data_IF_296422711975
#
_entry.id   IF_296422711975
#
_cell.length_a   1.000
_cell.length_b   1.000
_cell.length_c   1.000
_cell.angle_alpha   90.00
_cell.angle_beta   90.00
_cell.angle_gamma   90.00
#
_symmetry.space_group_name_H-M   'P 1'
#
loop_
_entity.id
_entity.type
_entity.pdbx_description
1 polymer ?
#
# COMPACT_ATOMS: atom_id res chain seq x y z
N UNK A 1 -3.24 -41.13 -24.72
CA UNK A 1 -2.69 -39.95 -24.90
C UNK A 1 -2.47 -39.43 -26.32
N UNK A 2 -2.70 -38.70 -26.63
CA UNK A 2 -2.20 -38.00 -28.25
C UNK A 2 -1.00 -37.67 -28.50
N UNK A 3 -0.04 -37.95 -28.70
CA UNK A 3 1.11 -37.30 -29.23
C UNK A 3 1.07 -36.48 -29.85
N UNK A 4 0.42 -35.63 -30.27
CA UNK A 4 0.28 -34.26 -31.07
C UNK A 4 1.35 -33.84 -31.50
N UNK A 5 2.03 -33.80 -33.04
CA UNK A 5 3.02 -32.90 -33.27
C UNK A 5 2.48 -31.08 -32.70
N UNK A 6 2.98 -30.54 -32.55
CA UNK A 6 2.78 -28.87 -32.52
C UNK A 6 3.99 -28.70 -32.70
N UNK A 7 3.06 -27.63 -33.94
CA UNK A 7 3.98 -26.68 -34.71
C UNK A 7 3.52 -24.68 -33.99
N UNK A 8 4.32 -23.98 -34.20
CA UNK A 8 4.14 -22.73 -33.84
C UNK A 8 3.11 -22.34 -35.00
N UNK A 9 2.38 -20.96 -35.34
CA UNK A 9 1.59 -20.74 -35.53
C UNK A 9 2.44 -19.44 -36.24
N UNK A 10 1.94 -19.25 -37.63
CA UNK A 10 2.46 -18.63 -38.32
C UNK A 10 2.49 -16.84 -37.98
N UNK A 11 1.32 -16.77 -37.26
CA UNK A 11 0.93 -15.55 -36.41
C UNK A 11 0.57 -15.79 -35.01
N UNK A 12 1.46 -15.27 -34.01
CA UNK A 12 1.87 -15.39 -32.56
C UNK A 12 0.36 -14.66 -32.16
N UNK A 13 -0.35 -15.49 -31.59
CA UNK A 13 -1.75 -14.70 -30.89
C UNK A 13 -1.48 -15.02 -29.05
N UNK A 14 -2.01 -13.95 -28.40
CA UNK A 14 -2.56 -14.19 -26.96
C UNK A 14 -4.25 -14.43 -27.08
N UNK A 15 -4.94 -16.01 -26.57
CA UNK A 15 -6.22 -15.72 -26.48
C UNK A 15 -6.32 -15.34 -25.29
N UNK A 16 -5.73 -16.22 -24.01
CA UNK A 16 -6.63 -15.76 -22.91
C UNK A 16 -5.39 -15.61 -21.66
N UNK A 17 -5.62 -14.68 -21.17
CA UNK A 17 -4.77 -14.12 -19.77
C UNK A 17 -5.48 -14.24 -17.82
N UNK A 18 -4.63 -14.64 -17.25
CA UNK A 18 -5.11 -14.71 -16.16
C UNK A 18 -3.94 -14.21 -15.26
N UNK A 19 -4.53 -13.02 -14.19
CA UNK A 19 -3.79 -12.77 -12.91
C UNK A 19 -2.84 -14.16 -12.23
N UNK A 20 -2.00 -14.14 -12.03
CA UNK A 20 -0.77 -15.18 -11.83
C UNK A 20 -1.40 -15.31 -10.27
N UNK A 21 -1.24 -14.56 -9.12
CA UNK A 21 -2.46 -14.10 -7.39
C UNK A 21 -3.75 -15.39 -7.86
N UNK A 22 -4.51 -15.14 -8.96
CA UNK A 22 -5.82 -16.05 -8.76
C UNK A 22 -5.22 -17.60 -8.96
N UNK A 23 -4.81 -17.66 -10.18
CA UNK A 23 -3.83 -19.23 -10.05
C UNK A 23 -3.42 -19.48 -8.84
N UNK A 24 -2.47 -18.80 -8.36
CA UNK A 24 -1.87 -19.12 -7.08
C UNK A 24 -3.25 -19.54 -5.97
N UNK A 25 -4.09 -19.00 -5.96
CA UNK A 25 -5.30 -18.93 -5.05
C UNK A 25 -5.90 -20.17 -5.57
N UNK A 26 -5.89 -20.74 -6.63
CA UNK A 26 -6.58 -22.31 -7.08
C UNK A 26 -5.73 -23.08 -6.41
N UNK A 27 -4.46 -23.05 -7.05
CA UNK A 27 -3.39 -24.02 -7.14
C UNK A 27 -3.13 -24.56 -6.05
N UNK A 28 -3.19 -23.53 -5.12
CA UNK A 28 -2.53 -23.64 -3.11
C UNK A 28 -4.00 -23.62 -2.55
N UNK A 29 -5.20 -24.38 -3.16
CA UNK A 29 -6.26 -24.21 -2.33
C UNK A 29 -6.46 -23.32 -1.16
N UNK A 30 -6.55 -21.83 -1.53
CA UNK A 30 -6.67 -20.88 -0.35
C UNK A 30 -7.90 -19.68 -0.43
N UNK A 31 -8.46 -19.49 0.40
CA UNK A 31 -9.58 -18.11 0.30
C UNK A 31 -9.08 -16.97 -0.08
N UNK A 32 -8.24 -16.52 -0.24
CA UNK A 32 -7.85 -15.17 -0.56
C UNK A 32 -6.09 -15.26 -1.29
N UNK A 33 -6.33 -13.96 -2.26
CA UNK A 33 -5.07 -13.60 -2.35
C UNK A 33 -3.67 -13.46 -1.33
N UNK A 34 -4.56 -12.98 -0.29
CA UNK A 34 -4.20 -12.46 0.76
C UNK A 34 -3.07 -13.72 2.04
N UNK A 35 -3.90 -14.94 1.91
CA UNK A 35 -3.44 -15.94 2.08
C UNK A 35 -1.97 -16.78 1.09
N UNK A 36 -2.13 -16.64 -0.27
CA UNK A 36 -0.76 -17.43 -0.96
C UNK A 36 0.10 -16.97 -0.33
N UNK A 37 1.35 -17.75 -0.72
CA UNK A 37 2.63 -17.83 -0.06
C UNK A 37 3.64 -16.08 -0.02
N UNK A 38 3.27 -15.71 -1.43
CA UNK A 38 3.73 -15.11 -1.50
C UNK A 38 3.66 -13.70 -1.42
N UNK A 39 2.15 -13.45 -0.51
CA UNK A 39 1.47 -11.97 -0.54
C UNK A 39 1.30 -12.23 1.25
N UNK A 40 1.53 -13.40 1.77
CA UNK A 40 0.94 -13.93 3.30
C UNK A 40 2.31 -13.86 4.01
N UNK A 41 3.31 -13.27 3.68
CA UNK A 41 4.70 -13.16 4.00
C UNK A 41 4.77 -11.55 4.73
N UNK A 42 4.64 -11.14 3.71
CA UNK A 42 3.92 -9.43 3.93
C UNK A 42 2.78 -9.03 4.65
N UNK A 43 1.73 -9.79 4.59
CA UNK A 43 0.59 -9.57 4.99
C UNK A 43 1.30 -9.40 6.55
N UNK A 44 1.75 -10.69 6.77
CA UNK A 44 1.72 -11.03 8.28
C UNK A 44 3.08 -10.33 9.08
N UNK A 45 3.59 -9.70 7.99
CA UNK A 45 5.02 -8.40 8.34
C UNK A 45 3.93 -7.06 8.87
N UNK A 46 2.95 -6.56 7.75
CA UNK A 46 1.69 -5.80 8.53
C UNK A 46 1.67 -6.03 10.13
N UNK A 47 0.67 -7.58 10.36
CA UNK A 47 0.51 -7.75 11.93
C UNK A 47 1.42 -7.93 12.50
N UNK A 48 2.42 -7.97 12.45
CA UNK A 48 3.15 -8.12 13.67
C UNK A 48 3.72 -6.56 14.28
N UNK A 49 3.74 -5.68 12.90
CA UNK A 49 4.61 -4.59 13.34
C UNK A 49 3.11 -3.68 13.78
N UNK A 50 2.05 -4.06 13.78
CA UNK A 50 0.76 -3.23 14.55
C UNK A 50 0.46 -4.20 15.21
N UNK A 51 0.81 -5.27 15.91
CA UNK A 51 0.49 -5.83 17.04
C UNK A 51 -0.96 -6.87 17.01
N UNK A 52 -1.09 -6.80 15.38
CA UNK A 52 -2.48 -7.28 15.35
C UNK A 52 -2.42 -9.13 14.75
N UNK A 53 -4.23 -9.47 14.87
CA UNK A 53 -4.21 -11.02 14.00
C UNK A 53 -4.80 -10.71 13.00
N UNK A 54 -4.81 -11.11 11.64
CA UNK A 54 -5.65 -11.31 10.88
C UNK A 54 -7.14 -12.09 10.58
N UNK A 55 -7.93 -11.91 10.21
CA UNK A 55 -9.16 -12.11 10.40
C UNK A 55 -10.19 -12.17 11.97
N UNK A 56 -9.03 -11.29 12.96
CA UNK A 56 -10.03 -11.11 14.00
C UNK A 56 -10.72 -9.97 13.94
N UNK A 57 -10.10 -9.12 13.41
CA UNK A 57 -11.44 -7.66 13.69
C UNK A 57 -11.26 -7.26 12.00
N UNK A 58 -12.67 -7.13 11.51
CA UNK A 58 -13.06 -6.28 10.59
C UNK A 58 -12.15 -5.10 10.37
N UNK A 59 -12.45 -4.27 10.67
CA UNK A 59 -11.71 -2.90 10.67
C UNK A 59 -10.01 -3.23 10.35
N UNK A 60 -9.69 -3.64 11.29
CA UNK A 60 -8.12 -3.91 11.06
C UNK A 60 -7.74 -4.78 10.10
N UNK A 61 -8.50 -5.94 9.44
CA UNK A 61 -8.14 -6.84 8.31
C UNK A 61 -8.24 -5.61 7.21
N UNK A 62 -9.32 -4.56 7.11
CA UNK A 62 -9.60 -3.54 6.24
C UNK A 62 -8.42 -3.41 5.52
N UNK A 63 -7.71 -2.44 7.09
CA UNK A 63 -6.29 -1.73 6.93
C UNK A 63 -5.22 -2.29 6.58
N UNK A 64 -5.23 -4.10 6.97
CA UNK A 64 -4.42 -4.53 6.68
C UNK A 64 -4.06 -5.28 4.95
N UNK A 65 -5.02 -5.39 4.74
CA UNK A 65 -5.39 -5.66 3.17
C UNK A 65 -5.01 -4.33 2.34
N UNK A 66 -5.57 -3.33 2.32
CA UNK A 66 -4.93 -1.51 1.80
C UNK A 66 -3.31 -1.63 1.88
N UNK A 67 -2.96 -1.85 3.03
CA UNK A 67 -1.16 -1.47 3.44
C UNK A 67 -0.52 -2.73 2.42
N UNK A 68 -1.06 -3.97 2.46
CA UNK A 68 -0.21 -4.94 2.00
C UNK A 68 -0.23 -4.68 0.30
N UNK A 69 -1.63 -4.21 0.09
CA UNK A 69 -1.79 -4.42 -1.84
C UNK A 69 -0.76 -2.97 -1.94
N UNK A 70 -1.29 -1.85 -1.64
CA UNK A 70 -0.70 -0.90 -1.73
C UNK A 70 0.69 -0.17 -1.93
N UNK A 71 1.67 -1.15 -0.90
CA UNK A 71 2.86 -1.20 -0.98
C UNK A 71 3.67 -1.85 -1.50
N UNK A 72 2.99 -3.22 -1.96
CA UNK A 72 3.40 -3.90 -3.23
C UNK A 72 3.38 -2.88 -4.73
N UNK A 73 2.34 -2.53 -5.06
CA UNK A 73 2.21 -1.74 -6.04
C UNK A 73 3.00 -0.71 -6.10
N UNK A 74 2.80 0.20 -4.78
CA UNK A 74 4.30 1.28 -5.18
C UNK A 74 5.42 0.98 -4.87
N UNK A 75 6.00 -0.32 -4.62
CA UNK A 75 7.57 -0.84 -5.13
C UNK A 75 7.64 -0.79 -6.49
N UNK A 76 6.58 -1.55 -7.21
CA UNK A 76 6.72 -1.89 -8.73
C UNK A 76 6.57 -0.87 -9.01
N UNK A 77 6.17 0.51 -8.96
CA UNK A 77 5.92 1.41 -9.53
C UNK A 77 7.07 2.74 -9.65
N UNK A 78 7.40 2.64 -8.75
CA UNK A 78 8.57 3.33 -8.23
C UNK A 78 10.26 2.35 -9.12
N UNK A 79 9.86 1.10 -9.30
CA UNK A 79 11.08 0.53 -9.89
C UNK A 79 11.18 0.71 -11.77
N UNK A 80 9.54 0.78 -12.04
CA UNK A 80 9.14 1.39 -13.29
C UNK A 80 9.87 2.76 -13.43
N UNK A 81 10.22 3.34 -12.47
CA UNK A 81 10.28 4.87 -12.80
C UNK A 81 9.71 5.72 -12.32
N UNK A 82 8.32 5.59 -11.88
CA UNK A 82 7.02 6.28 -11.33
C UNK A 82 7.92 6.94 -9.90
N UNK A 83 7.47 8.50 -10.02
CA UNK A 83 7.89 9.26 -8.86
C UNK A 83 6.90 10.05 -8.57
N UNK A 84 6.69 10.25 -6.83
CA UNK A 84 5.71 10.84 -6.69
C UNK A 84 5.41 12.12 -7.34
N UNK A 85 3.83 12.44 -7.72
CA UNK A 85 4.05 13.85 -8.02
C UNK A 85 2.49 14.57 -7.80
N UNK A 86 1.98 15.58 -7.76
CA UNK A 86 0.17 16.63 -7.80
C UNK A 86 0.07 15.62 -9.18
N UNK A 87 0.61 15.19 -10.31
CA UNK A 87 -0.44 14.90 -11.66
C UNK A 87 -0.26 13.88 -12.20
N UNK A 88 -1.03 12.94 -13.34
CA UNK A 88 -0.58 11.93 -14.04
C UNK A 88 -0.51 10.95 -12.82
N UNK A 89 0.33 9.90 -13.43
CA UNK A 89 0.61 8.70 -13.20
C UNK A 89 1.52 8.80 -11.66
N UNK A 90 2.21 9.69 -11.41
CA UNK A 90 3.10 9.62 -10.34
C UNK A 90 2.15 10.37 -8.83
N UNK A 91 1.43 11.15 -9.24
CA UNK A 91 -0.50 11.13 -8.42
C UNK A 91 -0.91 9.67 -7.61
N UNK A 92 -1.37 8.89 -8.72
CA UNK A 92 -1.78 7.90 -8.14
C UNK A 92 -0.78 6.75 -6.73
N UNK A 93 0.55 7.23 -7.51
CA UNK A 93 1.13 6.46 -6.45
C UNK A 93 1.52 7.60 -5.32
N UNK A 94 1.34 8.60 -5.21
CA UNK A 94 1.70 8.82 -4.00
C UNK A 94 0.10 8.53 -3.40
N UNK A 95 -0.79 8.96 -3.84
CA UNK A 95 -2.04 8.66 -3.11
C UNK A 95 -2.36 7.03 -2.74
N UNK A 96 -1.31 6.27 -3.41
CA UNK A 96 -1.60 4.89 -2.69
C UNK A 96 -0.82 4.91 -1.75
N UNK A 97 0.89 5.55 -1.53
CA UNK A 97 1.83 5.59 -0.40
C UNK A 97 0.52 6.16 0.76
N UNK A 98 0.59 7.67 0.67
CA UNK A 98 -0.05 8.05 1.62
C UNK A 98 -1.69 7.84 2.34
N UNK A 99 -2.37 6.22 1.28
CA UNK A 99 -3.67 5.84 1.70
C UNK A 99 -2.84 4.40 2.64
N UNK A 100 -1.76 3.89 2.01
CA UNK A 100 -1.34 2.75 2.90
C UNK A 100 -0.74 3.50 4.76
N UNK A 101 0.11 4.33 4.55
CA UNK A 101 0.56 5.62 5.70
C UNK A 101 -0.81 5.50 6.49
N UNK A 102 -1.72 6.52 6.36
CA UNK A 102 -3.33 6.48 6.98
C UNK A 102 -3.79 5.47 7.39
N UNK A 103 -3.70 4.47 6.86
CA UNK A 103 -3.82 2.62 7.20
C UNK A 103 -3.01 2.27 8.43
N UNK A 104 -1.61 2.58 8.42
CA UNK A 104 -0.92 2.15 9.31
C UNK A 104 -0.95 2.82 10.77
N UNK A 105 -1.33 4.13 10.90
CA UNK A 105 -1.95 4.99 11.63
C UNK A 105 -2.73 4.31 12.35
N UNK A 106 -4.24 4.25 11.61
CA UNK A 106 -5.13 3.29 12.15
C UNK A 106 -5.52 2.27 13.04
N UNK A 107 -4.14 1.59 12.22
CA UNK A 107 -3.61 0.22 13.42
C UNK A 107 -2.56 0.67 14.31
N UNK A 108 -2.27 1.43 14.56
CA UNK A 108 -1.43 2.09 16.27
C UNK A 108 -0.09 2.01 15.42
N UNK A 109 0.35 1.88 14.11
CA UNK A 109 1.86 1.73 13.89
C UNK A 109 2.20 3.10 13.90
N UNK A 110 3.61 3.40 15.14
CA UNK A 110 4.06 4.81 15.03
C UNK A 110 5.26 4.78 14.20
N UNK A 111 6.11 5.72 13.70
CA UNK A 111 6.89 6.34 12.99
C UNK A 111 6.50 5.99 11.42
N UNK A 112 7.92 5.39 11.26
CA UNK A 112 8.28 5.18 9.28
C UNK A 112 8.14 3.27 9.12
N UNK A 113 7.39 3.30 8.69
CA UNK A 113 7.42 1.61 8.38
C UNK A 113 7.15 0.80 6.72
N UNK A 114 6.76 1.72 6.09
CA UNK A 114 6.73 1.04 4.79
C UNK A 114 7.63 0.88 3.74
N UNK A 115 9.10 1.47 4.17
CA UNK A 115 10.03 1.51 3.67
C UNK A 115 10.30 -0.19 3.74
N UNK A 116 10.55 -0.95 5.49
CA UNK A 116 10.72 -2.00 5.68
C UNK A 116 9.63 -3.27 5.04
N UNK A 117 8.59 -2.40 5.09
CA UNK A 117 7.29 -3.21 3.80
C UNK A 117 7.69 -3.81 2.66
N UNK A 118 8.77 -2.23 1.84
CA UNK A 118 8.66 -2.86 0.46
C UNK A 118 10.51 -3.57 0.38
N UNK A 119 10.98 -3.91 1.71
CA UNK A 119 11.91 -4.47 1.65
C UNK A 119 11.39 -6.01 1.65
N UNK A 120 10.66 -6.24 2.55
CA UNK A 120 9.94 -7.60 2.38
C UNK A 120 8.90 -7.74 0.83
N UNK A 121 8.92 -7.39 -0.12
CA UNK A 121 8.11 -6.96 -1.53
C UNK A 121 9.26 -7.41 -2.29
N UNK A 122 10.45 -6.61 -1.86
CA UNK A 122 11.68 -6.43 -3.09
C UNK A 122 12.23 -8.41 -2.55
N UNK A 123 12.46 -8.59 -1.56
CA UNK A 123 13.32 -10.13 -0.99
C UNK A 123 11.92 -11.10 -1.19
N UNK A 124 10.54 -10.74 -1.38
CA UNK A 124 9.94 -12.08 -1.96
C UNK A 124 9.75 -12.05 -3.75
N UNK A 125 10.05 -11.16 -4.33
CA UNK A 125 10.20 -10.78 -5.72
C UNK A 125 11.04 -10.67 -6.10
N UNK A 126 12.72 -11.11 -6.27
CA UNK A 126 13.74 -10.46 -6.38
C UNK A 126 14.50 -11.64 -7.67
N UNK A 127 13.63 -12.90 -7.24
CA UNK A 127 14.31 -14.01 -8.11
C UNK A 127 13.34 -13.83 -9.56
N UNK A 128 11.87 -13.36 -9.76
CA UNK A 128 11.61 -12.99 -10.76
C UNK A 128 11.73 -11.59 -11.63
N UNK A 129 12.10 -10.48 -10.77
CA UNK A 129 12.08 -9.19 -10.83
C UNK A 129 13.43 -8.76 -10.25
N UNK A 130 14.50 -8.94 -10.97
CA UNK A 130 15.76 -8.38 -9.87
C UNK A 130 16.32 -7.20 -10.48
N UNK A 131 15.74 -6.48 -11.39
CA UNK A 131 15.71 -4.79 -11.27
C UNK A 131 15.30 -4.75 -10.01
N UNK A 132 14.07 -4.95 -8.92
CA UNK A 132 13.80 -4.76 -7.52
C UNK A 132 15.39 -4.31 -6.84
N UNK A 133 15.73 -5.33 -6.66
CA UNK A 133 17.01 -5.56 -6.03
C UNK A 133 18.13 -4.38 -6.68
N UNK A 134 18.49 -4.28 -7.83
CA UNK A 134 19.37 -3.34 -8.32
C UNK A 134 18.71 -2.02 -7.43
N UNK A 135 17.52 -1.62 -7.92
CA UNK A 135 16.96 -0.22 -7.18
C UNK A 135 16.54 -0.20 -6.31
N UNK A 136 16.93 -1.32 -5.29
CA UNK A 136 16.49 -0.83 -4.03
C UNK A 136 17.01 -0.23 -2.78
N UNK A 137 18.02 0.30 -3.14
CA UNK A 137 18.04 1.94 -2.19
C UNK A 137 17.16 2.72 -2.54
N UNK A 138 16.98 3.16 -4.17
CA UNK A 138 16.38 4.43 -4.43
C UNK A 138 15.02 3.90 -4.25
N UNK A 139 14.25 2.98 -4.17
CA UNK A 139 12.82 2.50 -4.13
C UNK A 139 12.80 2.92 -2.49
N UNK A 140 13.69 2.22 -1.36
CA UNK A 140 13.48 2.58 -0.23
C UNK A 140 13.50 4.48 0.55
N UNK A 141 14.34 4.75 -0.25
CA UNK A 141 14.82 6.35 -0.29
C UNK A 141 13.72 7.08 -0.85
N UNK A 142 12.46 6.97 -1.64
CA UNK A 142 11.51 7.39 -2.41
C UNK A 142 10.45 7.08 -1.59
N UNK A 143 10.24 5.83 -1.10
CA UNK A 143 9.16 5.94 -0.09
C UNK A 143 9.17 6.77 1.35
N UNK A 144 10.90 6.15 1.70
CA UNK A 144 10.76 7.03 3.13
C UNK A 144 10.29 8.48 3.00
N UNK A 145 10.89 9.22 2.29
CA UNK A 145 10.62 11.06 2.05
C UNK A 145 9.39 10.74 1.65
N UNK A 146 8.73 10.43 1.07
CA UNK A 146 7.51 10.67 0.74
C UNK A 146 6.33 10.41 2.32
N UNK A 147 6.91 8.99 2.87
CA UNK A 147 6.09 9.24 4.49
C UNK A 147 6.70 9.80 5.38
N UNK A 148 8.01 10.87 5.60
CA UNK A 148 8.03 11.11 5.94
C UNK A 148 7.33 12.73 6.11
N UNK A 149 7.25 13.46 5.01
CA UNK A 149 6.65 14.90 4.17
C UNK A 149 5.04 14.29 4.84
N UNK A 150 4.57 13.46 4.61
CA UNK A 150 2.91 12.72 4.60
C UNK A 150 2.83 12.66 6.74
N UNK A 151 3.61 12.24 7.28
CA UNK A 151 3.45 12.20 8.54
C UNK A 151 3.74 13.48 9.24
N UNK A 152 4.79 14.70 8.36
CA UNK A 152 4.53 15.54 9.18
C UNK A 152 3.15 16.70 8.83
N UNK A 153 2.62 16.35 7.84
CA UNK A 153 1.09 16.83 7.36
C UNK A 153 0.01 16.69 8.06
N UNK A 154 0.17 15.43 8.50
CA UNK A 154 -0.83 14.19 9.37
C UNK A 154 -1.00 15.36 10.74
N UNK A 155 1.10 15.25 11.11
CA UNK A 155 0.95 15.78 12.46
C UNK A 155 0.20 17.29 12.77
N UNK A 156 0.66 18.00 11.62
CA UNK A 156 0.21 19.41 11.67
C UNK A 156 -1.64 20.00 11.51
N UNK A 157 -2.11 18.62 10.28
CA UNK A 157 -3.09 18.71 10.15
C UNK A 157 -4.15 18.36 11.58
N UNK A 158 -3.86 17.14 12.17
CA UNK A 158 -3.72 16.72 13.52
C UNK A 158 -3.90 18.14 14.90
N UNK A 159 -3.06 18.83 15.32
CA UNK A 159 -2.66 20.49 15.86
C UNK A 159 -3.38 21.09 15.09
N UNK A 160 -4.29 21.70 13.83
CA UNK A 160 -4.66 22.17 13.78
C UNK A 160 -6.44 21.86 14.03
N UNK A 161 -6.67 20.66 13.76
CA UNK A 161 -8.25 19.85 14.47
C UNK A 161 -8.20 20.16 15.91
N UNK A 162 -7.13 19.96 16.84
CA UNK A 162 -6.99 19.99 18.22
C UNK A 162 -7.46 21.23 19.00
N UNK A 163 -6.59 22.41 18.40
CA UNK A 163 -7.35 23.99 18.44
C UNK A 163 -8.37 24.20 18.23
N UNK A 164 -8.84 23.60 16.80
CA UNK A 164 -11.03 24.15 16.59
C UNK A 164 -11.20 23.28 17.42
N UNK A 165 -11.25 21.83 17.89
CA UNK A 165 -11.86 21.08 19.05
C UNK A 165 -11.73 22.16 20.16
N UNK A 166 -11.03 22.54 20.51
CA UNK A 166 -10.50 23.58 22.04
C UNK A 166 -11.59 24.98 21.76
N UNK A 167 -11.31 25.10 20.65
CA UNK A 167 -12.40 26.50 20.63
C UNK A 167 -13.87 26.13 20.77
N UNK A 168 -14.35 25.31 19.67
CA UNK A 168 -15.72 24.60 19.95
C UNK A 168 -16.17 23.87 21.07
N UNK A 169 -15.00 23.39 22.09
CA UNK A 169 -15.67 23.19 23.55
C UNK A 169 -15.57 24.33 24.25
N UNK A 170 -14.90 25.34 24.15
CA UNK A 170 -15.51 26.69 24.83
C UNK A 170 -16.61 27.41 24.75
N UNK A 171 -17.30 27.34 23.12
CA UNK A 171 -18.21 28.04 22.68
C UNK A 171 -19.23 27.20 22.91
N UNK A 172 -19.13 26.37 23.69
CA UNK A 172 -20.45 25.13 23.44
C UNK A 172 -20.88 24.64 22.09
N UNK A 173 -20.38 24.63 21.21
CA UNK A 173 -20.51 24.22 19.74
C UNK A 173 -20.27 22.80 19.81
N UNK A 174 -21.00 22.24 18.80
CA UNK A 174 -20.77 20.60 18.95
C UNK A 174 -20.46 20.55 17.08
N UNK A 175 -20.82 21.24 16.18
CA UNK A 175 -20.66 20.81 15.06
C UNK A 175 -19.20 21.89 14.55
N UNK A 176 -18.56 21.48 13.71
CA UNK A 176 -17.50 22.24 12.91
C UNK A 176 -18.16 22.91 11.76
N UNK A 177 -17.65 24.60 11.66
CA UNK A 177 -17.94 25.65 10.85
C UNK A 177 -17.66 25.16 9.48
N UNK A 178 -17.48 25.72 8.46
CA UNK A 178 -17.69 25.31 7.07
C UNK A 178 -16.09 25.81 6.88
N UNK A 179 -15.75 27.11 6.94
CA UNK A 179 -14.65 27.59 6.94
C UNK A 179 -13.42 26.75 8.07
N UNK A 180 -14.05 26.20 8.83
CA UNK A 180 -12.95 25.55 9.74
C UNK A 180 -12.70 23.95 9.06
N UNK A 181 -13.73 22.89 8.74
CA UNK A 181 -13.79 22.15 7.24
C UNK A 181 -12.77 22.65 6.19
N UNK A 182 -13.15 23.83 5.81
CA UNK A 182 -12.33 24.27 4.39
C UNK A 182 -10.80 24.37 5.01
N UNK A 183 -10.45 24.84 5.58
CA UNK A 183 -9.14 24.59 6.03
C UNK A 183 -8.24 23.62 6.21
N UNK A 184 -9.00 22.79 7.11
CA UNK A 184 -8.45 20.84 7.25
C UNK A 184 -7.96 21.24 5.73
N UNK A 185 -9.08 20.88 4.80
CA UNK A 185 -9.00 20.12 3.60
C UNK A 185 -8.30 20.61 3.24
N UNK A 186 -7.58 22.14 2.79
CA UNK A 186 -6.39 22.62 2.49
C UNK A 186 -4.99 22.62 3.11
N UNK A 187 -4.94 22.46 4.23
CA UNK A 187 -3.50 21.43 4.77
C UNK A 187 -3.11 20.65 4.36
#
# INVERSE_FOLDING_TARGET
MCQGNYSEWWQKNIDTGMGRERLAVAVQDVDSILDIDTVKALRDHVCRLAGVIYKKDEKSDISIRVITDHIRSVTFMISDGIMPSNEGRGYVLRRLLRRACRHGRILGIDGKFLSGLSETVIGGSKDGYPELEEKRDFILNVISKEEDQFNKTIDQGLGILAEMEGEMKEKGETVLSGDHAFKLYDT
#
